data_IF_394425632187
#
_entry.id   IF_394425632187
#
_cell.length_a   1.000
_cell.length_b   1.000
_cell.length_c   1.000
_cell.angle_alpha   90.00
_cell.angle_beta   90.00
_cell.angle_gamma   90.00
#
_symmetry.space_group_name_H-M   'P 1'
#
loop_
_entity.id
_entity.type
_entity.pdbx_description
1 polymer ?
#
# COMPACT_ATOMS: atom_id res chain seq x y z
N UNK A 1 10.20 80.87 44.32
CA UNK A 1 9.91 79.55 45.42
C UNK A 1 10.22 79.14 46.45
N UNK A 2 9.65 79.04 47.60
CA UNK A 2 9.98 79.00 48.81
C UNK A 2 10.69 78.26 48.91
N UNK A 3 12.20 78.31 49.14
CA UNK A 3 13.28 77.33 49.65
C UNK A 3 12.95 76.75 51.02
N UNK A 4 12.01 75.59 51.32
CA UNK A 4 12.23 74.76 52.62
C UNK A 4 13.19 74.37 52.53
N UNK A 5 13.97 74.73 53.74
CA UNK A 5 15.65 74.42 54.36
C UNK A 5 15.51 72.75 54.91
N UNK A 6 14.08 72.19 55.67
CA UNK A 6 13.85 71.32 56.32
C UNK A 6 13.77 69.86 55.48
N UNK A 7 12.89 70.06 54.24
CA UNK A 7 12.79 69.12 52.95
C UNK A 7 13.50 69.94 51.93
N UNK A 8 14.22 68.83 51.29
CA UNK A 8 14.45 69.14 49.81
C UNK A 8 13.97 68.52 48.78
N UNK A 9 12.57 69.18 48.28
CA UNK A 9 11.48 68.59 47.83
C UNK A 9 12.14 68.19 46.47
N UNK A 10 13.34 69.15 45.66
CA UNK A 10 14.22 68.74 44.63
C UNK A 10 14.77 67.59 44.20
N UNK A 11 15.78 67.28 45.49
CA UNK A 11 16.43 66.31 45.54
C UNK A 11 15.02 64.88 45.87
N UNK A 12 14.10 65.02 46.68
CA UNK A 12 13.49 63.86 46.82
C UNK A 12 13.06 63.66 45.46
N UNK A 13 12.26 64.87 44.65
CA UNK A 13 12.11 64.36 42.95
C UNK A 13 12.80 63.47 42.00
N UNK A 14 14.56 64.48 42.01
CA UNK A 14 15.24 64.22 41.21
C UNK A 14 15.18 62.84 41.53
N UNK A 15 15.40 62.08 42.91
CA UNK A 15 15.49 60.54 43.40
C UNK A 15 14.35 59.50 43.09
N UNK A 16 13.21 60.10 43.01
CA UNK A 16 12.13 59.44 42.62
C UNK A 16 12.43 59.63 41.24
N UNK A 17 12.49 60.15 40.52
CA UNK A 17 12.94 60.51 38.68
C UNK A 17 13.96 59.57 38.45
N UNK A 18 14.62 59.33 39.48
CA UNK A 18 16.72 58.46 39.04
C UNK A 18 16.11 56.92 39.36
N UNK A 19 15.22 56.81 40.37
CA UNK A 19 14.09 55.57 41.08
C UNK A 19 13.91 54.73 39.66
N UNK A 20 12.76 55.79 38.67
CA UNK A 20 12.45 55.59 37.42
C UNK A 20 12.95 55.17 36.66
N UNK A 21 14.03 56.35 36.16
CA UNK A 21 15.32 55.85 35.31
C UNK A 21 15.84 54.46 35.32
N UNK A 22 16.23 54.32 36.60
CA UNK A 22 17.12 53.19 36.50
C UNK A 22 16.09 51.89 36.42
N UNK A 23 15.30 51.67 37.18
CA UNK A 23 13.88 50.66 36.80
C UNK A 23 13.67 50.28 35.07
N UNK A 24 13.56 51.51 34.39
CA UNK A 24 13.70 51.31 33.26
C UNK A 24 14.69 51.13 32.30
N UNK A 25 16.05 51.62 32.79
CA UNK A 25 17.18 50.98 32.12
C UNK A 25 17.15 49.66 32.61
N UNK A 26 17.17 48.87 33.86
CA UNK A 26 16.57 47.55 34.70
C UNK A 26 16.01 46.80 33.47
N UNK A 27 14.75 47.11 33.10
CA UNK A 27 13.74 46.51 31.92
C UNK A 27 14.17 46.42 30.54
N UNK A 28 15.29 47.63 30.10
CA UNK A 28 15.50 47.47 28.61
C UNK A 28 16.81 46.51 28.55
N UNK A 29 18.01 45.90 29.84
CA UNK A 29 18.50 45.20 30.30
C UNK A 29 18.09 43.90 29.97
N UNK A 30 16.97 43.77 30.52
CA UNK A 30 16.63 42.30 30.92
C UNK A 30 15.89 41.78 29.69
N UNK A 31 15.21 42.76 28.28
CA UNK A 31 15.39 42.41 27.28
C UNK A 31 16.29 42.39 26.43
N UNK A 32 17.02 43.37 26.41
CA UNK A 32 18.27 43.04 25.44
C UNK A 32 19.41 41.99 25.72
N UNK A 33 19.22 41.16 27.00
CA UNK A 33 19.77 39.89 27.63
C UNK A 33 18.87 38.72 27.45
N UNK A 34 17.22 38.98 26.89
CA UNK A 34 17.44 37.60 26.91
C UNK A 34 16.39 37.58 25.13
N UNK A 35 16.49 38.95 24.51
CA UNK A 35 16.02 38.72 23.08
C UNK A 35 14.50 39.10 23.07
N UNK A 36 13.91 38.79 23.85
CA UNK A 36 12.45 38.80 24.27
C UNK A 36 12.03 40.17 24.47
N UNK A 37 10.70 40.38 23.93
CA UNK A 37 9.80 42.13 24.87
C UNK A 37 9.33 41.41 26.23
N UNK A 38 8.50 40.39 25.90
CA UNK A 38 7.65 39.61 26.82
C UNK A 38 8.38 38.45 28.21
N UNK A 39 9.47 38.98 28.96
CA UNK A 39 9.79 38.72 30.05
C UNK A 39 9.29 37.76 30.68
N UNK A 40 7.83 38.24 31.36
CA UNK A 40 7.60 38.24 32.60
C UNK A 40 5.88 38.67 32.30
N UNK A 41 4.63 37.44 33.16
CA UNK A 41 3.21 37.88 32.48
C UNK A 41 2.66 39.41 32.92
N UNK A 42 3.88 39.81 33.75
CA UNK A 42 3.36 41.54 34.17
C UNK A 42 3.46 42.50 32.66
N UNK A 43 4.49 41.67 31.70
CA UNK A 43 4.42 42.88 30.79
C UNK A 43 3.54 42.95 29.46
N UNK A 44 3.38 41.27 29.70
CA UNK A 44 1.83 41.57 28.58
C UNK A 44 1.24 40.28 28.58
N UNK A 45 0.07 40.28 29.62
CA UNK A 45 -0.30 38.80 29.66
C UNK A 45 -1.06 37.99 28.71
N UNK A 46 -1.77 39.21 27.79
CA UNK A 46 -2.36 38.12 26.20
C UNK A 46 -1.32 37.95 25.49
N UNK A 47 -0.26 38.84 25.23
CA UNK A 47 0.93 38.23 24.41
C UNK A 47 1.47 37.17 24.51
N UNK A 48 1.57 37.25 26.10
CA UNK A 48 2.21 35.84 27.15
C UNK A 48 1.30 34.59 26.30
N UNK A 49 0.03 34.73 26.97
CA UNK A 49 -0.29 33.71 26.48
C UNK A 49 -0.66 33.45 25.35
N UNK A 50 -0.54 33.99 24.08
CA UNK A 50 -0.85 33.25 22.59
C UNK A 50 0.52 33.41 22.36
N UNK A 51 1.94 33.77 22.72
CA UNK A 51 3.13 33.19 22.05
C UNK A 51 3.43 31.61 22.77
N UNK A 52 3.00 31.36 24.15
CA UNK A 52 3.03 30.08 24.62
C UNK A 52 2.21 29.53 23.74
N UNK A 53 0.71 29.45 23.15
CA UNK A 53 0.28 28.64 23.00
C UNK A 53 0.80 28.34 21.64
N UNK A 54 1.63 29.37 20.49
CA UNK A 54 1.98 29.46 19.53
C UNK A 54 3.55 28.80 19.73
N UNK A 55 3.84 28.54 20.67
CA UNK A 55 5.15 28.04 20.62
C UNK A 55 4.84 26.31 20.81
N UNK A 56 4.06 26.44 21.46
CA UNK A 56 3.29 25.08 21.65
C UNK A 56 2.88 24.04 20.41
N UNK A 57 1.98 24.74 19.56
CA UNK A 57 1.74 24.38 18.44
C UNK A 57 2.94 24.44 16.85
N UNK A 58 3.99 24.84 17.33
CA UNK A 58 5.45 25.06 16.37
C UNK A 58 5.65 23.39 16.93
N UNK A 59 6.16 24.06 18.40
CA UNK A 59 6.69 22.51 18.75
C UNK A 59 6.05 20.72 18.70
N UNK A 60 4.65 21.26 18.07
CA UNK A 60 4.02 20.32 17.84
C UNK A 60 3.63 20.01 16.58
N UNK A 61 3.74 20.94 15.74
CA UNK A 61 3.74 20.62 14.19
C UNK A 61 5.50 19.86 13.81
N UNK A 62 6.45 20.42 14.25
CA UNK A 62 8.02 19.32 14.28
C UNK A 62 7.96 18.63 14.55
N UNK A 63 7.56 17.81 15.46
CA UNK A 63 7.09 16.60 15.86
C UNK A 63 6.52 15.93 15.41
N UNK A 64 4.96 16.63 14.36
CA UNK A 64 4.25 15.65 13.60
C UNK A 64 5.23 15.63 12.13
N UNK A 65 6.16 16.70 11.68
CA UNK A 65 6.75 16.85 10.65
C UNK A 65 7.74 15.07 11.00
N UNK A 66 8.23 15.30 12.19
CA UNK A 66 9.05 13.85 12.00
C UNK A 66 8.49 12.74 12.43
N UNK A 67 7.19 12.41 12.69
CA UNK A 67 6.82 11.51 13.06
C UNK A 67 6.06 11.24 11.36
N UNK A 68 5.32 11.78 10.12
CA UNK A 68 5.67 11.60 9.05
C UNK A 68 6.52 11.55 8.46
N UNK A 69 7.72 11.63 8.53
CA UNK A 69 8.93 11.03 8.02
C UNK A 69 9.46 9.51 8.72
N UNK A 70 9.06 9.34 9.80
CA UNK A 70 8.78 8.10 10.43
C UNK A 70 8.01 7.12 9.47
N UNK A 71 7.22 7.26 9.60
CA UNK A 71 5.99 7.03 8.25
C UNK A 71 6.45 6.85 6.89
N UNK A 72 6.99 7.28 6.25
CA UNK A 72 7.64 7.46 5.17
C UNK A 72 8.60 6.75 5.12
N UNK A 73 9.48 6.28 6.44
CA UNK A 73 10.71 5.69 6.13
C UNK A 73 10.20 3.59 6.69
N UNK A 74 9.01 4.29 7.01
CA UNK A 74 8.25 2.45 7.31
C UNK A 74 7.64 2.05 6.31
N UNK A 75 6.72 2.91 5.28
CA UNK A 75 6.56 2.71 3.67
C UNK A 75 7.53 2.25 2.66
N UNK A 76 8.57 2.89 3.03
CA UNK A 76 9.87 2.43 2.08
C UNK A 76 10.23 1.52 2.42
N UNK A 77 10.31 1.01 3.69
CA UNK A 77 10.65 -0.74 4.13
C UNK A 77 9.94 -1.84 3.67
N UNK A 78 8.51 -1.09 3.87
CA UNK A 78 7.51 -2.75 3.46
C UNK A 78 7.65 -2.50 1.53
N UNK A 79 7.53 -1.36 1.01
CA UNK A 79 7.81 -0.98 -0.88
C UNK A 79 8.85 -2.26 -0.75
N UNK A 80 10.08 -2.07 -0.02
CA UNK A 80 11.45 -2.66 -0.47
C UNK A 80 10.98 -4.19 -0.61
N UNK A 81 10.43 -4.85 0.39
CA UNK A 81 10.08 -6.22 0.39
C UNK A 81 8.97 -6.68 -0.25
N UNK A 82 8.03 -5.79 -0.69
CA UNK A 82 7.08 -6.06 -1.50
C UNK A 82 7.75 -5.93 -3.11
N UNK A 83 8.55 -5.46 -2.96
CA UNK A 83 9.75 -5.61 -4.44
C UNK A 83 10.14 -6.55 -5.08
N UNK A 84 10.94 -7.10 -3.62
CA UNK A 84 11.55 -8.78 -3.90
C UNK A 84 10.30 -10.00 -3.78
N UNK A 85 9.02 -9.34 -2.95
CA UNK A 85 8.08 -10.04 -3.24
C UNK A 85 7.56 -10.03 -4.80
N UNK A 86 7.25 -9.24 -5.13
CA UNK A 86 6.81 -9.08 -6.60
C UNK A 86 8.04 -9.62 -7.68
N UNK A 87 9.15 -9.55 -7.55
CA UNK A 87 10.07 -10.39 -8.46
C UNK A 87 10.14 -12.14 -7.83
N UNK A 88 9.84 -12.56 -6.52
CA UNK A 88 9.67 -13.58 -6.72
C UNK A 88 8.53 -14.32 -7.47
N UNK A 89 7.43 -13.49 -7.20
CA UNK A 89 6.49 -14.03 -8.07
C UNK A 89 6.51 -14.18 -9.74
N UNK A 90 7.32 -13.12 -10.08
CA UNK A 90 7.50 -12.98 -11.49
C UNK A 90 8.28 -14.55 -11.81
N UNK A 91 9.07 -14.94 -10.63
CA UNK A 91 9.65 -15.93 -11.01
C UNK A 91 9.32 -17.24 -11.17
N UNK A 92 8.17 -17.35 -10.23
CA UNK A 92 7.48 -18.11 -10.10
C UNK A 92 6.08 -18.41 -11.36
N UNK A 93 5.44 -16.95 -11.44
CA UNK A 93 5.27 -17.15 -12.88
C UNK A 93 5.99 -17.49 -14.16
N UNK A 94 6.82 -17.49 -14.51
CA UNK A 94 7.74 -18.03 -15.45
C UNK A 94 7.67 -19.41 -15.01
N UNK A 95 7.91 -20.29 -14.19
CA UNK A 95 8.48 -21.24 -13.42
C UNK A 95 6.88 -22.14 -13.92
N UNK A 96 6.26 -21.29 -13.87
CA UNK A 96 4.72 -22.28 -14.05
C UNK A 96 4.27 -22.00 -15.38
N UNK A 97 4.45 -21.39 -16.24
CA UNK A 97 4.63 -21.12 -17.26
C UNK A 97 5.41 -21.90 -18.07
N UNK A 98 7.20 -21.98 -18.35
CA UNK A 98 7.61 -23.61 -18.43
C UNK A 98 7.00 -24.80 -18.22
N UNK A 99 6.44 -25.15 -16.88
CA UNK A 99 6.20 -26.03 -16.34
C UNK A 99 4.62 -26.79 -17.26
N UNK A 100 3.89 -26.05 -17.72
CA UNK A 100 2.88 -25.85 -18.53
C UNK A 100 3.11 -26.62 -19.83
N UNK A 101 4.74 -26.62 -20.25
CA UNK A 101 4.41 -27.07 -21.75
C UNK A 101 4.64 -28.81 -21.56
N UNK A 102 3.99 -29.50 -22.20
CA UNK A 102 4.07 -30.91 -22.34
C UNK A 102 5.24 -31.21 -22.94
N UNK A 103 6.49 -30.84 -23.44
CA UNK A 103 7.76 -31.43 -23.39
C UNK A 103 8.35 -31.28 -22.33
N UNK A 104 8.01 -31.18 -21.17
CA UNK A 104 8.62 -31.35 -19.98
C UNK A 104 8.29 -32.46 -19.40
N UNK A 105 9.46 -33.04 -19.30
CA UNK A 105 9.22 -35.08 -18.29
C UNK A 105 8.91 -34.52 -16.96
N UNK A 106 8.39 -36.12 -16.55
CA UNK A 106 8.27 -35.72 -14.41
C UNK A 106 9.09 -35.18 -13.77
N UNK A 107 10.34 -35.92 -14.58
CA UNK A 107 11.69 -34.94 -13.53
C UNK A 107 11.97 -33.35 -13.42
N UNK A 108 11.55 -33.11 -14.84
CA UNK A 108 11.83 -32.35 -14.84
C UNK A 108 10.73 -30.63 -14.32
N UNK A 109 9.51 -31.53 -14.03
CA UNK A 109 8.56 -30.39 -13.31
C UNK A 109 8.42 -30.76 -11.77
N UNK A 110 9.11 -31.81 -11.12
CA UNK A 110 9.48 -32.09 -9.84
C UNK A 110 10.68 -30.98 -9.32
N UNK A 111 11.96 -30.96 -10.32
CA UNK A 111 12.38 -29.91 -10.29
C UNK A 111 11.86 -28.24 -10.52
N UNK A 112 11.03 -28.32 -11.10
CA UNK A 112 10.13 -26.66 -11.07
C UNK A 112 9.31 -26.91 -9.98
N UNK A 113 9.00 -28.00 -9.41
CA UNK A 113 8.05 -27.90 -7.95
C UNK A 113 8.46 -27.94 -7.02
N UNK A 114 10.11 -28.41 -6.94
CA UNK A 114 10.80 -27.58 -5.75
C UNK A 114 11.12 -26.31 -6.26
N UNK A 115 11.51 -25.59 -6.87
CA UNK A 115 11.91 -24.29 -7.52
C UNK A 115 10.61 -23.44 -6.67
N UNK A 116 9.36 -24.07 -6.95
CA UNK A 116 8.12 -23.05 -6.45
C UNK A 116 8.29 -23.19 -4.94
N UNK A 117 8.90 -24.69 -5.07
CA UNK A 117 7.94 -24.48 -2.90
C UNK A 117 9.17 -23.77 -2.04
N UNK A 118 10.14 -23.38 -2.71
CA UNK A 118 11.31 -22.64 -2.03
C UNK A 118 11.09 -20.92 -2.59
N UNK A 119 10.46 -20.81 -3.37
CA UNK A 119 10.32 -19.33 -3.60
C UNK A 119 9.00 -19.29 -3.18
N UNK A 120 7.79 -20.03 -2.51
CA UNK A 120 6.68 -19.65 -1.81
C UNK A 120 7.54 -19.75 -0.53
N UNK A 121 8.20 -20.51 0.53
CA UNK A 121 8.55 -20.27 1.46
C UNK A 121 9.72 -18.98 1.20
N UNK A 122 10.29 -18.96 0.76
CA UNK A 122 10.58 -17.21 0.56
C UNK A 122 9.72 -16.30 1.02
N UNK A 123 8.65 -16.40 0.20
CA UNK A 123 7.91 -15.32 0.09
C UNK A 123 6.88 -15.20 1.58
N UNK A 124 7.39 -16.27 2.39
CA UNK A 124 6.21 -16.62 3.78
C UNK A 124 7.30 -15.83 4.54
N UNK A 125 9.06 -16.36 4.70
CA UNK A 125 9.86 -15.58 5.33
C UNK A 125 9.53 -14.30 5.39
N UNK A 126 9.79 -13.53 3.79
CA UNK A 126 9.60 -11.96 3.44
C UNK A 126 8.49 -11.46 4.78
N UNK A 127 7.68 -12.52 4.23
CA UNK A 127 6.03 -11.85 5.16
C UNK A 127 6.50 -11.62 6.35
N UNK A 128 6.88 -12.50 7.08
CA UNK A 128 6.91 -12.41 9.39
C UNK A 128 8.13 -11.61 8.76
N UNK A 129 9.34 -11.89 8.37
CA UNK A 129 10.52 -11.21 8.96
C UNK A 129 10.76 -9.68 8.51
N UNK A 130 9.78 -9.14 8.20
CA UNK A 130 9.88 -7.95 7.51
C UNK A 130 9.29 -6.57 8.64
N UNK A 131 10.23 -6.33 9.17
CA UNK A 131 10.04 -5.57 10.61
C UNK A 131 10.02 -4.35 10.46
N UNK A 132 9.71 -2.95 11.22
CA UNK A 132 10.12 -1.79 11.16
C UNK A 132 9.50 -1.68 12.86
N UNK A 133 10.71 -1.11 13.63
CA UNK A 133 10.71 -0.85 15.10
C UNK A 133 10.02 -2.02 15.52
N UNK A 134 10.58 -3.21 15.61
CA UNK A 134 9.67 -4.65 15.66
C UNK A 134 8.00 -4.98 15.56
N UNK A 135 7.97 -4.03 14.81
CA UNK A 135 6.26 -4.09 14.69
C UNK A 135 6.48 -5.27 13.01
N UNK A 136 5.70 -5.89 12.69
CA UNK A 136 5.81 -6.76 11.40
C UNK A 136 5.05 -5.95 10.82
N UNK A 137 5.32 -5.66 9.39
CA UNK A 137 4.79 -4.89 8.35
C UNK A 137 3.58 -5.87 7.22
N UNK A 138 4.13 -7.03 6.69
CA UNK A 138 3.70 -7.78 5.80
C UNK A 138 2.70 -9.04 6.83
N UNK A 139 2.48 -8.90 7.76
CA UNK A 139 1.57 -10.14 7.97
C UNK A 139 0.62 -10.27 8.62
N UNK A 140 -0.30 -8.72 8.19
CA UNK A 140 -1.83 -8.98 8.43
C UNK A 140 -1.66 -7.97 9.89
N UNK A 141 -1.01 -8.14 10.71
CA UNK A 141 -0.98 -7.18 12.16
C UNK A 141 -0.74 -5.71 11.98
N UNK A 142 -0.36 -5.01 10.97
CA UNK A 142 -0.23 -3.87 11.01
C UNK A 142 -1.19 -3.27 10.21
N UNK A 143 -2.94 -3.27 10.84
CA UNK A 143 -3.78 -2.67 10.36
C UNK A 143 -4.78 -1.53 10.98
N UNK A 144 -4.83 -0.31 10.76
CA UNK A 144 -5.57 0.86 11.12
C UNK A 144 -4.77 1.16 11.58
N UNK A 145 -3.29 1.62 11.74
CA UNK A 145 -2.54 2.24 12.42
C UNK A 145 -2.42 3.42 12.28
N UNK A 146 -2.64 4.52 13.08
CA UNK A 146 -2.75 5.86 12.97
C UNK A 146 -1.14 6.10 13.48
N UNK A 147 -1.39 7.58 12.55
CA UNK A 147 0.06 8.49 12.42
C UNK A 147 -0.48 9.38 12.77
N UNK A 148 -0.03 10.13 13.85
CA UNK A 148 -0.34 11.50 14.27
C UNK A 148 0.56 12.40 13.72
N UNK A 149 0.34 13.07 12.74
CA UNK A 149 0.50 13.99 11.67
C UNK A 149 0.41 15.83 11.69
N UNK A 150 -0.15 15.91 12.95
CA UNK A 150 -0.79 17.36 13.01
C UNK A 150 -0.70 17.81 14.66
N UNK A 151 -0.36 19.01 15.14
CA UNK A 151 -0.30 19.54 16.72
C UNK A 151 -1.85 19.28 17.12
N UNK A 152 -2.59 18.94 16.61
CA UNK A 152 -4.12 18.84 17.71
C UNK A 152 -4.90 17.73 17.42
N UNK A 153 -5.79 17.40 18.34
CA UNK A 153 -5.97 16.26 18.69
C UNK A 153 -7.52 15.59 17.14
N UNK A 154 -6.78 14.14 16.93
CA UNK A 154 -7.52 13.37 15.54
C UNK A 154 -6.75 13.78 14.44
N UNK A 155 -6.06 14.44 14.39
CA UNK A 155 -4.89 14.79 13.03
C UNK A 155 -3.88 14.25 12.79
N UNK A 156 -4.71 12.50 12.86
CA UNK A 156 -3.91 11.51 12.37
C UNK A 156 -4.04 10.75 10.62
N UNK A 157 -2.85 10.36 9.73
CA UNK A 157 -3.21 9.41 9.24
C UNK A 157 -3.53 8.02 9.45
N UNK A 158 -3.98 7.19 8.93
CA UNK A 158 -3.93 5.60 8.86
C UNK A 158 -3.31 5.27 7.89
N UNK A 159 -2.71 4.11 8.38
CA UNK A 159 -2.14 3.59 7.24
C UNK A 159 -2.25 1.85 8.08
N UNK A 160 -2.68 0.85 6.45
CA UNK A 160 -2.83 -0.28 6.84
C UNK A 160 -2.40 -1.11 5.93
N UNK A 161 -1.43 -2.07 6.07
CA UNK A 161 -0.79 -2.92 5.29
C UNK A 161 -1.70 -4.31 5.36
N UNK A 162 -1.81 -4.92 4.23
CA UNK A 162 -2.47 -6.19 4.38
C UNK A 162 -1.40 -7.23 4.79
N UNK A 163 -2.38 -8.61 4.55
CA UNK A 163 -1.02 -9.62 4.79
C UNK A 163 -0.65 -10.54 3.25
N UNK A 164 0.75 -10.51 3.11
CA UNK A 164 0.97 -10.69 2.30
C UNK A 164 1.91 -11.76 2.27
N UNK A 165 1.78 -12.78 2.91
CA UNK A 165 1.82 -14.13 2.94
C UNK A 165 0.76 -15.31 2.03
N UNK A 166 1.72 -16.49 1.57
CA UNK A 166 1.30 -17.42 0.19
C UNK A 166 -0.13 -17.55 0.31
N UNK A 167 -0.15 -17.85 2.05
CA UNK A 167 -1.99 -18.27 1.98
C UNK A 167 -2.94 -17.22 1.44
N UNK A 168 -2.89 -15.70 1.94
CA UNK A 168 -3.88 -14.44 1.75
C UNK A 168 -3.47 -14.34 0.08
N UNK A 169 -2.27 -14.38 -0.43
CA UNK A 169 -1.97 -14.61 -2.31
C UNK A 169 -2.80 -15.38 -2.68
N UNK A 170 -2.94 -16.61 -1.72
CA UNK A 170 -3.96 -17.16 -2.78
C UNK A 170 -3.15 -18.62 -3.22
N UNK A 171 -1.73 -18.61 -2.97
CA UNK A 171 -0.92 -19.76 -3.46
C UNK A 171 -0.96 -21.02 -2.98
N UNK A 172 -1.62 -21.26 -1.52
CA UNK A 172 -1.64 -22.13 -0.66
C UNK A 172 -3.35 -22.89 -0.77
N UNK A 173 -4.52 -22.20 -1.33
CA UNK A 173 -5.67 -22.98 -1.60
C UNK A 173 -5.85 -22.86 -3.51
N UNK A 174 -4.65 -23.20 -4.14
CA UNK A 174 -4.95 -23.32 -5.71
C UNK A 174 -6.53 -24.26 -5.94
N UNK A 175 -7.72 -23.37 -6.41
CA UNK A 175 -8.30 -24.09 -6.87
C UNK A 175 -8.29 -24.32 -8.69
N UNK A 176 -8.36 -25.41 -8.86
CA UNK A 176 -8.32 -25.73 -10.23
C UNK A 176 -9.61 -26.72 -10.66
N UNK A 177 -10.13 -27.13 -12.14
CA UNK A 177 -11.14 -27.99 -12.03
C UNK A 177 -9.89 -29.23 -13.12
N UNK A 178 -9.50 -30.28 -12.67
CA UNK A 178 -9.10 -31.39 -13.94
C UNK A 178 -10.21 -31.84 -13.92
N UNK A 179 -9.83 -32.63 -14.99
CA UNK A 179 -11.00 -33.69 -15.98
C UNK A 179 -10.80 -34.88 -14.98
N UNK A 180 -11.78 -35.46 -14.91
CA UNK A 180 -11.89 -36.51 -13.77
C UNK A 180 -11.08 -37.87 -14.48
N UNK A 181 -10.27 -38.48 -14.13
CA UNK A 181 -10.27 -40.13 -14.29
C UNK A 181 -10.88 -40.89 -14.54
N UNK A 182 -11.25 -41.71 -15.66
CA UNK A 182 -11.98 -42.18 -15.82
C UNK A 182 -12.61 -43.49 -15.41
N UNK A 183 -13.82 -43.29 -14.68
CA UNK A 183 -14.12 -44.54 -14.02
C UNK A 183 -14.15 -45.89 -14.78
N UNK A 184 -14.16 -46.95 -14.54
CA UNK A 184 -13.97 -48.23 -15.07
C UNK A 184 -14.97 -48.11 -16.04
N UNK A 185 -14.82 -48.36 -17.22
CA UNK A 185 -16.37 -48.24 -18.28
C UNK A 185 -16.38 -47.21 -19.50
N UNK A 186 -15.98 -46.27 -18.90
CA UNK A 186 -15.76 -44.79 -19.81
C UNK A 186 -14.24 -44.57 -20.31
N UNK A 187 -14.45 -44.05 -21.49
CA UNK A 187 -13.43 -43.49 -22.56
C UNK A 187 -13.43 -41.66 -22.16
N UNK A 188 -12.46 -41.31 -22.08
CA UNK A 188 -12.27 -39.80 -22.46
C UNK A 188 -12.39 -39.52 -23.68
N UNK A 189 -12.58 -38.00 -24.33
CA UNK A 189 -12.14 -37.75 -25.49
C UNK A 189 -12.02 -36.16 -24.93
N UNK A 190 -10.61 -36.07 -25.25
CA UNK A 190 -10.35 -34.80 -24.96
C UNK A 190 -9.81 -33.64 -26.13
N UNK A 191 -10.28 -32.66 -25.90
CA UNK A 191 -10.03 -31.58 -26.88
C UNK A 191 -8.97 -30.66 -26.59
N UNK A 192 -7.79 -30.49 -26.93
CA UNK A 192 -6.76 -29.45 -26.63
C UNK A 192 -7.17 -27.83 -27.36
N UNK A 193 -7.69 -26.77 -26.62
CA UNK A 193 -7.76 -26.05 -27.27
C UNK A 193 -7.06 -24.77 -26.22
N UNK A 194 -6.17 -24.16 -27.30
CA UNK A 194 -5.13 -22.91 -26.55
C UNK A 194 -4.12 -24.07 -25.86
N UNK A 195 -3.65 -24.82 -25.48
CA UNK A 195 -3.08 -25.66 -24.64
C UNK A 195 -3.81 -25.97 -23.20
N UNK A 196 -5.34 -25.90 -23.88
CA UNK A 196 -6.13 -26.58 -22.42
C UNK A 196 -6.29 -27.76 -23.21
N UNK A 197 -6.59 -29.01 -22.46
CA UNK A 197 -7.09 -30.17 -23.20
C UNK A 197 -8.62 -30.06 -22.34
N UNK A 198 -9.88 -30.19 -22.94
CA UNK A 198 -10.96 -30.41 -22.42
C UNK A 198 -11.36 -31.59 -22.68
N UNK A 199 -11.79 -32.41 -21.37
CA UNK A 199 -12.11 -34.64 -21.33
C UNK A 199 -13.49 -34.48 -21.10
N UNK A 200 -14.03 -35.87 -22.09
CA UNK A 200 -15.66 -35.83 -21.89
C UNK A 200 -14.74 -37.58 -21.40
N UNK A 201 -15.81 -37.81 -20.35
CA UNK A 201 -16.26 -39.19 -20.13
C UNK A 201 -17.16 -39.86 -20.94
N UNK A 202 -17.45 -40.92 -21.88
CA UNK A 202 -18.02 -41.42 -22.62
C UNK A 202 -18.36 -42.67 -22.00
N UNK A 203 -19.45 -42.63 -21.41
CA UNK A 203 -20.12 -44.01 -21.07
C UNK A 203 -20.75 -44.91 -22.24
N UNK A 204 -20.62 -46.18 -21.87
CA UNK A 204 -21.24 -46.91 -23.02
C UNK A 204 -22.75 -47.51 -22.65
N UNK A 205 -23.15 -47.03 -21.74
CA UNK A 205 -24.35 -48.25 -21.26
C UNK A 205 -25.44 -47.40 -21.92
N UNK A 206 -25.86 -46.60 -23.09
CA UNK A 206 -27.05 -46.28 -23.35
C UNK A 206 -27.02 -45.45 -24.85
N UNK A 207 -27.62 -46.34 -25.96
CA UNK A 207 -28.24 -45.84 -27.17
C UNK A 207 -28.90 -44.46 -26.89
N UNK A 208 -29.55 -43.98 -25.94
CA UNK A 208 -30.76 -43.13 -26.03
C UNK A 208 -29.92 -41.75 -25.95
N UNK A 209 -28.95 -41.50 -26.10
CA UNK A 209 -27.99 -40.22 -25.66
C UNK A 209 -27.18 -39.50 -26.61
N UNK A 210 -26.91 -40.25 -27.86
CA UNK A 210 -26.12 -39.37 -28.81
C UNK A 210 -26.36 -38.01 -29.03
N UNK A 211 -27.88 -37.91 -28.79
CA UNK A 211 -27.94 -36.26 -28.88
C UNK A 211 -27.32 -35.24 -27.48
N UNK A 212 -27.79 -35.80 -26.66
CA UNK A 212 -26.71 -35.38 -25.77
C UNK A 212 -25.41 -34.95 -25.45
N UNK A 213 -24.61 -36.09 -25.94
CA UNK A 213 -23.35 -36.22 -26.21
C UNK A 213 -22.87 -35.38 -27.24
N UNK A 214 -23.23 -35.05 -28.07
CA UNK A 214 -22.94 -34.21 -29.40
C UNK A 214 -22.80 -32.92 -29.27
N UNK A 215 -23.96 -33.02 -27.98
CA UNK A 215 -24.64 -31.52 -27.17
C UNK A 215 -23.47 -30.75 -26.48
N UNK A 216 -23.15 -31.72 -25.71
CA UNK A 216 -22.30 -31.42 -24.60
C UNK A 216 -20.57 -31.10 -25.21
N UNK A 217 -19.93 -32.12 -26.23
CA UNK A 217 -19.43 -31.49 -26.69
C UNK A 217 -19.17 -30.02 -27.42
N UNK A 218 -20.29 -29.82 -28.10
CA UNK A 218 -20.67 -28.79 -28.98
C UNK A 218 -20.54 -27.75 -27.58
N UNK A 219 -21.18 -27.74 -26.71
CA UNK A 219 -20.95 -26.84 -25.43
C UNK A 219 -19.55 -26.56 -25.01
N UNK A 220 -18.85 -27.30 -25.03
CA UNK A 220 -17.39 -27.27 -24.31
C UNK A 220 -16.60 -26.64 -25.33
N UNK A 221 -16.69 -27.05 -26.55
CA UNK A 221 -16.01 -25.99 -28.06
C UNK A 221 -16.32 -24.92 -28.02
N UNK A 222 -17.32 -24.49 -27.80
CA UNK A 222 -18.17 -23.47 -27.86
C UNK A 222 -17.47 -22.45 -26.62
N UNK A 223 -17.31 -23.22 -25.48
CA UNK A 223 -16.92 -22.18 -24.31
C UNK A 223 -15.36 -22.37 -24.42
N UNK A 224 -14.42 -23.26 -24.93
CA UNK A 224 -13.28 -23.17 -25.11
C UNK A 224 -12.83 -21.58 -26.31
N UNK A 225 -13.97 -21.99 -27.07
CA UNK A 225 -14.27 -20.70 -28.18
C UNK A 225 -14.68 -19.37 -27.39
N UNK A 226 -15.37 -19.00 -26.90
CA UNK A 226 -15.62 -18.24 -26.00
C UNK A 226 -14.24 -17.22 -24.99
N UNK A 227 -13.55 -18.05 -24.58
CA UNK A 227 -12.78 -17.56 -23.64
C UNK A 227 -11.50 -16.93 -24.11
N UNK A 228 -11.20 -17.10 -25.42
CA UNK A 228 -10.29 -16.76 -26.22
C UNK A 228 -10.26 -15.99 -27.60
N UNK A 229 -9.62 -15.14 -28.23
CA UNK A 229 -9.59 -14.33 -29.98
C UNK A 229 -8.96 -15.00 -30.61
N UNK A 230 -8.62 -16.15 -30.34
CA UNK A 230 -7.50 -16.93 -31.70
C UNK A 230 -8.11 -18.40 -31.99
N UNK A 231 -7.63 -18.66 -33.34
CA UNK A 231 -7.97 -19.48 -33.60
C UNK A 231 -7.73 -21.35 -32.78
N UNK A 232 -8.39 -22.35 -32.28
CA UNK A 232 -7.91 -23.47 -31.86
C UNK A 232 -6.87 -24.68 -32.94
N UNK A 233 -6.23 -25.07 -31.94
CA UNK A 233 -5.27 -25.73 -32.07
C UNK A 233 -6.23 -26.90 -31.10
N UNK A 234 -7.32 -27.66 -31.86
CA UNK A 234 -7.49 -28.97 -31.39
C UNK A 234 -6.93 -30.28 -31.94
N UNK A 235 -6.71 -30.96 -30.67
CA UNK A 235 -6.01 -32.43 -31.04
C UNK A 235 -7.35 -33.13 -30.09
N UNK A 236 -7.95 -33.60 -30.88
CA UNK A 236 -8.50 -34.74 -30.60
C UNK A 236 -7.84 -35.88 -30.16
N UNK A 237 -7.71 -36.39 -28.87
CA UNK A 237 -7.19 -37.43 -28.27
C UNK A 237 -8.44 -38.47 -27.62
N UNK A 238 -8.46 -39.63 -28.42
CA UNK A 238 -9.34 -40.46 -28.34
C UNK A 238 -10.80 -40.57 -28.90
N UNK A 239 -11.02 -41.53 -29.32
CA UNK A 239 -12.42 -42.03 -29.94
C UNK A 239 -13.80 -40.95 -29.23
N UNK A 240 -14.42 -40.47 -30.17
CA UNK A 240 -15.85 -39.65 -29.86
C UNK A 240 -17.05 -40.49 -29.89
N UNK A 241 -17.39 -41.20 -29.28
CA UNK A 241 -18.93 -41.72 -29.79
C UNK A 241 -19.26 -42.80 -30.56
N UNK A 242 -20.05 -43.38 -30.33
CA UNK A 242 -20.52 -44.79 -30.74
C UNK A 242 -21.85 -45.10 -30.70
N UNK A 243 -22.57 -45.77 -31.74
CA UNK A 243 -23.60 -46.18 -32.03
C UNK A 243 -23.80 -47.81 -31.19
N UNK A 244 -24.65 -47.93 -30.89
CA UNK A 244 -25.60 -49.14 -30.93
C UNK A 244 -26.01 -50.10 -31.86
N UNK A 245 -25.39 -51.45 -31.78
CA UNK A 245 -24.98 -52.11 -33.40
C UNK A 245 -25.83 -52.26 -34.42
N UNK A 246 -27.05 -51.12 -34.35
CA UNK A 246 -28.10 -50.58 -35.41
C UNK A 246 -27.89 -50.14 -36.35
N UNK A 247 -26.33 -50.25 -36.72
CA UNK A 247 -25.54 -49.74 -37.97
C UNK A 247 -24.96 -48.65 -38.90
N UNK A 248 -24.50 -48.28 -39.32
CA UNK A 248 -23.70 -47.24 -39.98
C UNK A 248 -24.27 -46.04 -40.33
N UNK A 249 -25.61 -46.53 -40.56
CA UNK A 249 -26.62 -45.07 -41.43
C UNK A 249 -26.88 -44.08 -39.63
N UNK A 250 -26.78 -44.86 -38.65
CA UNK A 250 -27.22 -43.50 -37.39
C UNK A 250 -26.07 -43.08 -36.80
N UNK A 251 -24.41 -43.39 -37.33
CA UNK A 251 -23.62 -42.97 -36.76
C UNK A 251 -23.33 -41.99 -37.99
N UNK A 252 -23.02 -42.16 -39.55
CA UNK A 252 -23.34 -41.07 -40.46
C UNK A 252 -24.01 -39.91 -40.30
N UNK A 253 -25.46 -40.23 -40.05
CA UNK A 253 -26.11 -39.29 -39.68
C UNK A 253 -25.76 -38.40 -38.33
N UNK A 254 -25.32 -38.80 -37.01
CA UNK A 254 -24.97 -38.04 -36.40
C UNK A 254 -23.46 -36.89 -36.28
N UNK A 255 -22.30 -38.02 -37.32
CA UNK A 255 -21.60 -37.60 -37.99
C UNK A 255 -21.88 -36.18 -38.93
N UNK A 256 -22.78 -36.11 -39.67
CA UNK A 256 -23.06 -35.44 -40.74
C UNK A 256 -24.00 -34.27 -39.83
N UNK A 257 -24.87 -33.98 -38.67
CA UNK A 257 -25.21 -33.08 -38.05
C UNK A 257 -24.48 -32.64 -37.26
N UNK A 258 -23.08 -33.46 -36.43
CA UNK A 258 -22.01 -32.49 -35.94
C UNK A 258 -21.73 -31.78 -36.89
N UNK A 259 -20.89 -32.16 -38.16
CA UNK A 259 -20.26 -31.90 -39.15
C UNK A 259 -20.79 -30.24 -39.82
N UNK A 260 -22.20 -30.27 -39.50
CA UNK A 260 -22.93 -29.19 -40.24
C UNK A 260 -23.02 -28.26 -39.08
N UNK A 261 -23.39 -28.79 -37.74
CA UNK A 261 -22.55 -27.53 -36.58
C UNK A 261 -22.17 -27.00 -36.34
N UNK A 262 -20.90 -27.13 -36.55
CA UNK A 262 -19.76 -26.89 -36.15
C UNK A 262 -19.26 -25.97 -37.23
N UNK A 263 -19.50 -26.65 -38.76
CA UNK A 263 -18.78 -25.96 -39.82
C UNK A 263 -19.94 -24.59 -40.08
N UNK A 264 -21.07 -24.08 -39.39
CA UNK A 264 -21.78 -23.30 -39.07
C UNK A 264 -20.78 -22.17 -38.28
N UNK A 265 -20.04 -22.79 -37.34
CA UNK A 265 -19.65 -21.78 -35.99
C UNK A 265 -18.41 -21.43 -36.33
N UNK A 266 -17.46 -22.24 -36.98
CA UNK A 266 -16.11 -22.08 -37.12
C UNK A 266 -15.23 -23.64 -38.20
N UNK A 267 -15.31 -22.82 -39.66
CA UNK A 267 -14.58 -23.57 -40.36
C UNK A 267 -13.49 -23.92 -40.45
N UNK A 268 -12.44 -23.95 -39.46
CA UNK A 268 -11.32 -24.62 -38.95
C UNK A 268 -11.29 -25.59 -38.04
N UNK A 269 -12.15 -25.60 -37.15
CA UNK A 269 -12.19 -27.06 -36.32
C UNK A 269 -12.79 -28.60 -37.19
N UNK A 270 -13.36 -27.94 -38.35
CA UNK A 270 -13.89 -29.36 -38.78
C UNK A 270 -13.17 -30.06 -39.41
N UNK A 271 -11.72 -30.20 -39.98
CA UNK A 271 -11.14 -31.50 -40.09
C UNK A 271 -10.21 -32.00 -38.79
N UNK A 272 -9.74 -31.47 -37.76
CA UNK A 272 -9.49 -32.24 -36.21
C UNK A 272 -10.30 -33.17 -36.13
N UNK A 273 -11.96 -32.67 -36.08
CA UNK A 273 -12.83 -33.63 -35.19
C UNK A 273 -13.23 -34.36 -35.88
N UNK A 274 -13.18 -34.54 -37.26
CA UNK A 274 -13.63 -35.53 -38.28
C UNK A 274 -12.63 -36.24 -38.11
N UNK A 275 -11.34 -36.19 -38.27
CA UNK A 275 -10.04 -37.24 -38.00
C UNK A 275 -10.39 -37.89 -36.70
N UNK A 276 -11.01 -37.44 -35.32
CA UNK A 276 -10.91 -38.03 -34.33
C UNK A 276 -12.17 -38.39 -34.01
N UNK A 277 -12.97 -38.34 -34.90
CA UNK A 277 -14.29 -38.81 -35.03
C UNK A 277 -14.32 -40.25 -35.85
N UNK A 278 -13.92 -40.33 -37.28
CA UNK A 278 -13.50 -41.03 -37.92
C UNK A 278 -12.54 -42.42 -37.00
N UNK A 279 -11.55 -42.01 -36.10
CA UNK A 279 -10.33 -43.12 -35.38
C UNK A 279 -11.59 -43.91 -34.77
N UNK A 280 -12.07 -42.90 -33.81
CA UNK A 280 -13.08 -43.90 -32.68
C UNK A 280 -14.11 -44.69 -33.52
N UNK A 281 -14.91 -44.67 -34.69
CA UNK A 281 -15.79 -45.79 -34.70
C UNK A 281 -14.81 -46.97 -35.53
N UNK A 282 -13.66 -46.73 -36.03
CA UNK A 282 -13.02 -47.53 -36.31
C UNK A 282 -12.17 -48.32 -35.45
N UNK A 283 -12.19 -47.86 -34.65
CA UNK A 283 -11.66 -49.03 -33.13
C UNK A 283 -12.54 -49.46 -32.21
N UNK A 284 -13.31 -48.54 -32.15
CA UNK A 284 -15.31 -49.40 -31.13
C UNK A 284 -16.18 -50.29 -32.18
N UNK A 285 -16.48 -50.01 -33.13
CA UNK A 285 -17.48 -50.67 -33.98
C UNK A 285 -17.31 -52.38 -33.47
N UNK A 286 -16.52 -52.89 -32.94
CA UNK A 286 -16.00 -54.34 -32.48
C UNK A 286 -17.08 -55.47 -31.52
N UNK A 287 -17.56 -54.17 -30.25
CA UNK A 287 -17.90 -54.67 -29.11
C UNK A 287 -19.60 -54.01 -29.30
N UNK A 288 -20.35 -53.51 -29.91
CA UNK A 288 -21.93 -53.71 -29.60
C UNK A 288 -22.75 -52.75 -28.36
N UNK A 289 -21.80 -51.77 -27.81
CA UNK A 289 -22.64 -51.30 -26.80
C UNK A 289 -22.48 -49.94 -27.04
N UNK A 290 -23.85 -49.23 -26.67
CA UNK A 290 -23.79 -47.87 -26.72
C UNK A 290 -23.19 -47.06 -25.77
N UNK A 291 -22.20 -45.55 -26.30
CA UNK A 291 -21.45 -45.30 -24.97
C UNK A 291 -22.56 -43.73 -24.29
N UNK A 292 -23.02 -43.52 -22.76
CA UNK A 292 -22.98 -42.29 -22.40
C UNK A 292 -21.81 -41.57 -21.96
N UNK A 293 -22.29 -40.28 -22.89
CA UNK A 293 -21.53 -39.14 -22.28
C UNK A 293 -21.59 -38.39 -21.35
N UNK A 294 -20.57 -38.24 -20.22
CA UNK A 294 -20.51 -37.82 -18.64
C UNK A 294 -19.58 -36.70 -18.55
N UNK A 295 -20.09 -35.59 -18.68
CA UNK A 295 -18.66 -34.14 -18.75
C UNK A 295 -18.24 -34.57 -16.87
N UNK A 296 -17.42 -34.69 -16.63
CA UNK A 296 -16.70 -34.99 -14.97
C UNK A 296 -15.73 -34.50 -15.30
N UNK A 297 -15.76 -33.01 -14.28
CA UNK A 297 -14.74 -31.96 -14.26
C UNK A 297 -14.76 -32.14 -12.59
N UNK A 298 -13.67 -32.75 -12.01
CA UNK A 298 -13.40 -32.89 -10.81
C UNK A 298 -12.39 -31.72 -10.43
N UNK A 299 -13.25 -30.77 -9.24
CA UNK A 299 -12.44 -30.05 -8.83
C UNK A 299 -11.29 -30.12 -7.97
N UNK A 300 -10.19 -29.63 -8.26
CA UNK A 300 -9.26 -29.75 -6.91
C UNK A 300 -8.70 -28.57 -6.15
N UNK A 301 -8.61 -28.97 -5.35
CA UNK A 301 -7.04 -27.66 -4.59
C UNK A 301 -6.14 -28.02 -4.46
N UNK A 302 -4.87 -27.28 -4.82
CA UNK A 302 -3.83 -27.38 -4.10
C UNK A 302 -3.39 -27.14 -2.79
N UNK A 303 -2.86 -27.70 -2.26
CA UNK A 303 -2.32 -26.80 -1.21
C UNK A 303 -0.58 -25.99 -1.41
N UNK A 304 -0.29 -26.30 -2.76
CA UNK A 304 0.79 -25.20 -3.01
C UNK A 304 0.72 -25.22 -4.37
N UNK A 305 1.32 -24.11 -5.18
CA UNK A 305 2.06 -24.26 -6.45
C UNK A 305 2.75 -25.82 -6.92
N UNK A 306 1.84 -26.32 -8.03
CA UNK A 306 2.48 -27.23 -8.69
C UNK A 306 2.32 -27.10 -10.46
N UNK A 307 3.10 -28.23 -11.10
CA UNK A 307 2.94 -27.76 -12.37
C UNK A 307 2.75 -29.14 -13.29
N UNK A 308 2.59 -30.29 -12.18
CA UNK A 308 2.64 -31.83 -12.09
C UNK A 308 1.81 -32.25 -13.47
N UNK A 309 0.95 -31.35 -13.65
CA UNK A 309 -0.05 -31.48 -14.80
C UNK A 309 -0.34 -30.02 -15.88
N UNK A 310 -0.46 -30.24 -16.95
CA UNK A 310 -1.12 -29.20 -17.04
C UNK A 310 -2.42 -28.13 -16.70
N UNK A 311 -3.03 -28.65 -16.01
CA UNK A 311 -4.42 -28.00 -15.72
C UNK A 311 -3.98 -27.19 -14.11
N UNK A 312 -3.13 -27.76 -13.44
CA UNK A 312 -2.77 -27.53 -12.28
C UNK A 312 -1.35 -26.44 -12.49
N UNK A 313 -0.77 -26.75 -13.44
CA UNK A 313 0.50 -25.37 -14.19
C UNK A 313 -0.35 -24.12 -14.16
N UNK A 314 -1.47 -24.22 -15.32
CA UNK A 314 -2.59 -23.39 -15.19
C UNK A 314 -3.18 -22.55 -14.31
N UNK A 315 -3.73 -23.59 -13.01
CA UNK A 315 -4.27 -23.17 -12.17
C UNK A 315 -2.96 -22.26 -11.56
N UNK A 316 -1.84 -22.48 -11.54
CA UNK A 316 -0.81 -22.12 -10.79
C UNK A 316 -0.34 -20.69 -11.52
N UNK A 317 -0.66 -20.61 -12.72
CA UNK A 317 -0.37 -19.19 -13.28
C UNK A 317 -1.33 -17.86 -12.87
N UNK A 318 -2.70 -18.52 -13.17
CA UNK A 318 -3.82 -17.69 -12.55
C UNK A 318 -3.56 -17.68 -11.32
N UNK A 319 -3.24 -18.09 -10.22
CA UNK A 319 -2.85 -17.52 -8.68
C UNK A 319 -1.87 -17.02 -8.61
N UNK A 320 -0.54 -16.98 -9.16
CA UNK A 320 0.52 -16.12 -8.86
C UNK A 320 -0.07 -15.18 -10.03
N UNK A 321 -0.69 -14.82 -11.00
CA UNK A 321 -1.13 -13.25 -11.45
C UNK A 321 -2.09 -12.78 -10.69
N UNK A 322 -2.94 -13.36 -9.87
CA UNK A 322 -3.53 -13.18 -9.41
C UNK A 322 -3.34 -12.33 -7.74
N UNK A 323 -2.07 -13.18 -7.02
CA UNK A 323 -1.16 -12.56 -6.30
C UNK A 323 -0.66 -11.70 -6.69
N UNK A 324 0.21 -11.28 -7.67
CA UNK A 324 0.81 -10.09 -8.53
C UNK A 324 0.08 -8.91 -8.22
N UNK A 325 -1.36 -9.06 -8.84
CA UNK A 325 -2.08 -7.68 -8.72
C UNK A 325 -2.06 -7.53 -7.59
N UNK A 326 -3.07 -8.55 -6.61
CA UNK A 326 -2.65 -8.07 -4.94
C UNK A 326 -1.45 -7.55 -4.50
N UNK A 327 -0.56 -7.82 -4.66
CA UNK A 327 1.07 -7.15 -4.18
C UNK A 327 1.10 -5.77 -4.80
N UNK A 328 0.81 -5.64 -6.73
CA UNK A 328 0.97 -4.19 -7.34
C UNK A 328 -0.31 -3.61 -6.72
N UNK A 329 -1.37 -3.92 -6.12
CA UNK A 329 -2.57 -3.41 -5.88
C UNK A 329 -1.81 -2.29 -4.17
N UNK A 330 -1.16 -3.63 -3.33
CA UNK A 330 -0.82 -2.87 -1.97
C UNK A 330 0.37 -1.49 -1.92
N UNK A 331 1.27 -2.19 -3.38
CA UNK A 331 2.02 -1.39 -3.49
C UNK A 331 1.73 0.28 -4.47
N UNK A 332 0.45 0.40 -4.95
CA UNK A 332 0.28 1.62 -5.30
C UNK A 332 -0.49 2.13 -4.09
N UNK A 333 -1.32 1.42 -3.58
CA UNK A 333 -1.65 2.00 -2.06
C UNK A 333 -0.27 3.03 -1.03
N UNK A 334 0.18 2.22 -0.97
CA UNK A 334 1.28 2.92 -0.26
C UNK A 334 2.14 4.01 -0.91
N UNK A 335 2.26 4.06 -2.31
CA UNK A 335 3.11 5.07 -2.99
C UNK A 335 1.88 6.07 -2.82
N UNK A 336 0.63 6.20 -3.03
CA UNK A 336 0.09 7.04 -2.45
C UNK A 336 -0.26 7.80 -1.35
N UNK A 337 0.16 7.11 -0.51
CA UNK A 337 0.07 6.89 0.98
C UNK A 337 1.43 7.73 1.36
N UNK A 338 2.66 7.21 0.63
CA UNK A 338 3.72 8.29 0.24
C UNK A 338 3.96 9.67 -0.01
N UNK A 339 3.44 10.09 -1.06
CA UNK A 339 2.82 11.30 -1.66
C UNK A 339 2.04 12.00 -0.56
N UNK A 340 1.19 11.76 0.12
CA UNK A 340 0.45 12.15 1.33
C UNK A 340 0.92 12.68 1.90
N UNK A 341 2.08 12.03 2.31
CA UNK A 341 3.01 12.21 3.53
C UNK A 341 3.86 13.25 3.60
N UNK A 342 4.56 13.38 2.13
CA UNK A 342 5.53 14.03 1.71
C UNK A 342 4.48 15.63 1.52
N UNK A 343 3.61 15.54 0.97
CA UNK A 343 2.78 16.71 1.10
C UNK A 343 2.29 17.26 2.33
N UNK A 344 1.67 16.35 3.15
CA UNK A 344 1.93 16.60 4.65
C UNK A 344 3.24 17.48 5.14
N UNK A 345 4.11 16.78 5.34
CA UNK A 345 5.68 17.16 5.80
C UNK A 345 5.34 19.03 5.30
N UNK A 346 5.45 19.15 3.71
CA UNK A 346 5.89 20.08 3.19
C UNK A 346 5.11 21.39 3.83
N UNK A 347 3.68 21.05 3.61
CA UNK A 347 2.31 21.83 4.97
C UNK A 347 2.39 21.77 6.25
N UNK A 348 3.38 21.21 7.24
CA UNK A 348 3.36 21.21 8.31
C UNK A 348 4.61 22.20 8.41
N UNK A 349 5.74 22.12 7.56
CA UNK A 349 7.18 22.99 7.96
C UNK A 349 6.54 24.32 7.37
N UNK A 350 5.19 24.80 6.05
CA UNK A 350 5.20 26.18 5.96
C UNK A 350 4.50 26.60 7.16
N UNK A 351 3.44 25.95 7.52
CA UNK A 351 2.81 26.30 8.87
C UNK A 351 3.40 26.30 9.70
N UNK A 352 4.61 25.49 10.48
CA UNK A 352 5.62 26.01 11.49
C UNK A 352 5.81 27.23 11.45
N UNK A 353 6.89 27.67 10.33
CA UNK A 353 7.33 28.70 9.82
C UNK A 353 6.61 29.87 9.93
N UNK A 354 5.48 30.21 9.81
CA UNK A 354 4.28 30.77 9.34
C UNK A 354 4.48 31.15 10.73
N UNK A 355 4.08 30.78 11.63
CA UNK A 355 3.43 30.73 13.56
C UNK A 355 4.49 31.11 14.11
N UNK A 356 5.46 30.40 13.74
CA UNK A 356 6.78 31.02 14.65
C UNK A 356 7.27 32.39 13.95
N UNK A 357 7.40 32.44 12.81
CA UNK A 357 7.46 34.05 12.64
C UNK A 357 6.34 35.12 13.03
N UNK A 358 5.14 34.11 13.50
CA UNK A 358 4.26 35.26 14.40
C UNK A 358 4.26 34.79 15.18
N UNK A 359 4.86 34.13 16.00
CA UNK A 359 5.20 33.87 17.56
C UNK A 359 6.32 35.12 17.41
N UNK A 360 7.66 35.50 16.91
CA UNK A 360 8.30 36.02 16.85
C UNK A 360 8.20 37.41 16.91
N UNK A 361 7.18 37.84 16.40
CA UNK A 361 6.81 39.26 16.28
C UNK A 361 5.81 39.57 17.33
N UNK A 362 5.14 38.88 18.28
CA UNK A 362 4.37 38.72 19.65
C UNK A 362 5.80 39.32 20.30
N UNK A 363 6.34 38.36 20.78
CA UNK A 363 7.73 37.91 21.61
C UNK A 363 8.73 38.38 21.40
N UNK A 364 9.70 38.61 20.38
CA UNK A 364 10.82 39.03 20.03
C UNK A 364 11.12 40.53 20.19
N UNK A 365 11.96 40.79 20.70
CA UNK A 365 12.62 42.53 20.39
C UNK A 365 13.02 43.13 20.01
N UNK A 366 12.85 44.03 18.90
CA UNK A 366 13.60 44.97 18.22
C UNK A 366 14.92 45.52 19.18
N UNK A 367 16.28 44.74 18.72
CA UNK A 367 17.69 45.09 19.37
C UNK A 367 17.67 46.17 19.25
N UNK A 368 17.60 46.85 17.76
CA UNK A 368 18.13 47.93 17.83
C UNK A 368 17.20 49.12 18.45
N UNK A 369 16.08 49.22 18.74
CA UNK A 369 15.22 50.14 19.15
C UNK A 369 14.97 50.05 20.64
N UNK A 370 15.42 48.80 21.21
CA UNK A 370 15.71 48.65 23.08
C UNK A 370 16.88 49.25 22.97
N UNK A 371 17.64 48.78 22.02
CA UNK A 371 19.39 49.49 22.59
C UNK A 371 19.45 50.79 22.36
N UNK A 372 19.17 51.78 21.90
CA UNK A 372 18.22 53.38 21.94
C UNK A 372 18.13 53.07 22.94
N UNK A 373 16.75 52.96 23.37
CA UNK A 373 16.12 53.32 24.82
C UNK A 373 16.81 53.09 25.95
N UNK A 374 17.54 51.84 26.05
CA UNK A 374 18.62 51.76 27.17
C UNK A 374 20.01 52.33 27.15
N UNK A 375 20.42 52.99 25.86
CA UNK A 375 21.07 54.28 26.23
C UNK A 375 21.20 55.50 26.77
N UNK A 376 19.22 56.30 26.22
CA UNK A 376 18.76 56.90 26.37
C UNK A 376 18.96 57.20 27.98
N UNK A 377 18.02 55.67 28.83
CA UNK A 377 17.76 55.64 29.83
C UNK A 377 19.38 55.10 30.53
N UNK A 378 20.04 54.93 30.05
CA UNK A 378 21.64 55.26 31.07
C UNK A 378 22.42 56.60 30.90
N UNK A 379 22.23 57.83 30.50
CA UNK A 379 22.29 58.89 29.85
C UNK A 379 21.41 59.45 30.74
N UNK A 380 20.28 59.57 31.04
CA UNK A 380 19.39 59.98 31.85
C UNK A 380 19.61 59.72 33.51
N UNK A 381 20.18 58.23 33.52
CA UNK A 381 20.45 57.81 34.89
C UNK A 381 21.80 58.75 35.39
N UNK A 382 22.64 58.98 34.25
CA UNK A 382 23.50 59.38 34.72
C UNK A 382 23.60 61.25 35.06
N UNK A 383 22.55 61.87 34.48
CA UNK A 383 22.11 62.78 34.27
C UNK A 383 21.57 62.94 35.87
N UNK A 384 20.70 62.09 35.70
CA UNK A 384 20.05 62.28 37.22
C UNK A 384 20.51 62.36 38.55
N UNK A 385 21.76 61.55 38.40
CA UNK A 385 22.59 61.08 39.65
C UNK A 385 23.25 62.59 39.88
N UNK A 386 23.66 62.86 38.69
CA UNK A 386 24.26 64.76 38.44
C UNK A 386 23.53 65.62 39.51
N UNK A 387 22.41 65.71 38.70
CA UNK A 387 21.29 66.82 39.40
C UNK A 387 20.58 66.15 40.66
N UNK A 388 21.09 65.26 41.29
CA UNK A 388 20.72 64.63 42.49
C UNK A 388 21.72 65.47 43.20
N UNK A 389 23.46 65.19 42.86
CA UNK A 389 24.13 65.55 43.68
C UNK A 389 24.24 66.99 43.36
N UNK A 390 23.45 67.72 42.48
CA UNK A 390 23.77 69.30 42.50
C UNK A 390 22.46 69.79 43.17
N UNK A 391 21.14 69.31 43.42
CA UNK A 391 20.29 69.40 44.48
C UNK A 391 20.56 69.12 45.71
N UNK A 392 21.57 68.50 46.35
CA UNK A 392 22.01 68.58 47.88
C UNK A 392 23.18 69.64 47.60
N UNK A 393 23.93 70.00 46.86
CA UNK A 393 24.91 70.65 46.97
C UNK A 393 24.36 72.29 47.19
N UNK A 394 23.39 72.40 46.51
CA UNK A 394 22.58 73.94 46.87
C UNK A 394 22.27 74.21 47.81
N UNK A 395 21.20 72.87 48.85
CA UNK A 395 20.96 73.28 49.95
C UNK A 395 21.92 73.16 51.25
N UNK A 396 22.79 72.31 50.85
CA UNK A 396 24.58 72.76 51.28
C UNK A 396 24.78 74.25 52.01
N UNK A 397 25.03 74.53 50.67
CA UNK A 397 25.02 76.00 50.48
C UNK A 397 24.82 77.36 50.65
N UNK A 398 23.02 76.79 50.74
CA UNK A 398 22.19 77.76 51.44
C UNK A 398 22.20 77.15 53.29
N UNK A 399 22.66 76.56 53.61
CA UNK A 399 23.10 76.27 55.24
C UNK A 399 24.25 76.77 55.43
N UNK A 400 25.46 76.87 54.88
CA UNK A 400 26.50 77.78 54.95
C UNK A 400 26.37 78.97 54.91
N UNK A 401 25.74 79.92 54.66
CA UNK A 401 25.07 80.96 54.57
C UNK A 401 24.24 81.52 55.42
N UNK A 402 24.03 80.62 56.30
CA UNK A 402 22.78 80.86 57.44
C UNK A 402 23.61 80.35 58.69
N UNK A 403 24.68 79.84 58.73
CA UNK A 403 25.62 79.81 59.76
C UNK A 403 26.99 80.93 59.73
#
# INVERSE_FOLDING_TARGET
>A
MAMVVQHNLTAMNSNRQLGVTTSAQAKSAEKLSSGYRINRAGDDAAGLKISEKMRSQVRGLNRASTNAQDGVSLIQTAEGALNEAHSILQRMNELAVQGANDTNEGIDRDAINQELDALTTELDRISTTTQFNKQNLLDGTFQQKNLQVGANANQSITISIDNMNADTLGLRNIKGEELGAIQTGKKPASVNYKGNTYDYDIDKTQASNQTAAISDFKVAISNAASEDHYAPDIKAHGSVLYTDGAGASTYESAKSAMLADISTTNGIMSDAITNSFADYVTKENTTGTAPTVGASRSAFTMKKPTVDTYAKANATITAVQDAINKVSSQRSALGALQNRLEHTIANLDNVAENTQSAESRIRDTDMASEMVEYSKNNILAQAGQSMLAQSNQSTQGVLSLLQ
#
